data_IF_929440599026
#
_entry.id   IF_929440599026
#
_cell.length_a   1.000
_cell.length_b   1.000
_cell.length_c   1.000
_cell.angle_alpha   90.00
_cell.angle_beta   90.00
_cell.angle_gamma   90.00
#
_symmetry.space_group_name_H-M   'P 1'
#
loop_
_entity.id
_entity.type
_entity.pdbx_description
1 polymer ?
#
# COMPACT_ATOMS: atom_id res chain seq x y z
N UNK A 1 4.92 -11.50 -22.56
CA UNK A 1 5.87 -11.11 -22.12
C UNK A 1 6.23 -9.32 -22.72
N UNK A 2 6.36 -8.75 -22.19
CA UNK A 2 6.94 -7.38 -22.89
C UNK A 2 8.31 -7.55 -22.68
N UNK A 3 8.52 -7.68 -24.26
CA UNK A 3 10.10 -7.88 -24.57
C UNK A 3 10.99 -6.77 -24.18
N UNK A 4 11.75 -6.79 -22.66
CA UNK A 4 12.42 -5.95 -22.97
C UNK A 4 13.80 -5.22 -23.70
N UNK A 5 13.76 -6.00 -24.98
CA UNK A 5 14.88 -5.60 -26.16
C UNK A 5 13.34 -4.22 -26.92
N UNK A 6 12.28 -4.57 -26.66
CA UNK A 6 11.72 -4.21 -27.78
C UNK A 6 11.41 -2.66 -27.23
N UNK A 7 11.44 -2.59 -25.57
CA UNK A 7 11.24 -1.22 -25.13
C UNK A 7 12.77 -0.41 -25.58
N UNK A 8 14.00 -1.16 -25.29
CA UNK A 8 15.17 -0.59 -24.98
C UNK A 8 15.60 -0.24 -26.84
N UNK A 9 14.85 -0.90 -28.10
CA UNK A 9 15.11 -0.53 -29.21
C UNK A 9 14.50 0.67 -29.38
N UNK A 10 13.18 0.81 -28.90
CA UNK A 10 12.18 2.04 -29.03
C UNK A 10 12.78 2.92 -28.34
N UNK A 11 13.53 3.32 -27.20
CA UNK A 11 14.49 4.10 -26.25
C UNK A 11 15.50 4.56 -26.98
N UNK A 12 16.15 3.62 -27.83
CA UNK A 12 17.75 3.74 -28.39
C UNK A 12 17.17 5.19 -29.84
N UNK A 13 16.14 4.64 -30.58
CA UNK A 13 15.84 5.10 -32.04
C UNK A 13 15.10 6.13 -31.67
N UNK A 14 14.07 6.37 -30.89
CA UNK A 14 13.72 7.86 -29.86
C UNK A 14 15.28 8.80 -29.93
N UNK A 15 16.34 8.30 -28.74
CA UNK A 15 17.28 9.34 -28.26
C UNK A 15 18.19 9.39 -29.60
N UNK A 16 18.11 8.59 -31.13
CA UNK A 16 19.15 8.95 -32.52
C UNK A 16 17.88 9.84 -33.25
N UNK A 17 16.99 10.50 -32.61
CA UNK A 17 15.86 11.11 -32.79
C UNK A 17 14.76 10.92 -34.18
N UNK A 18 14.63 9.61 -34.51
CA UNK A 18 13.45 9.04 -34.81
C UNK A 18 12.43 9.50 -34.12
N UNK A 19 10.78 9.47 -35.11
CA UNK A 19 9.89 9.77 -34.78
C UNK A 19 9.40 8.05 -34.67
N UNK A 20 8.15 8.37 -33.36
CA UNK A 20 7.57 7.36 -32.82
C UNK A 20 6.47 6.66 -34.26
N UNK A 21 6.69 7.10 -35.03
CA UNK A 21 5.60 6.65 -36.49
C UNK A 21 6.47 5.69 -37.25
N UNK A 22 8.04 6.31 -37.46
CA UNK A 22 8.74 5.43 -38.21
C UNK A 22 9.57 4.83 -37.09
N UNK A 23 9.43 4.53 -35.98
CA UNK A 23 9.96 3.35 -35.20
C UNK A 23 8.79 2.34 -35.25
N UNK A 24 7.78 2.50 -35.19
CA UNK A 24 6.12 1.84 -35.30
C UNK A 24 6.38 0.87 -36.22
N UNK A 25 6.49 1.59 -37.68
CA UNK A 25 6.95 1.04 -39.14
C UNK A 25 7.34 -0.17 -39.29
N UNK A 26 9.01 0.19 -38.82
CA UNK A 26 9.82 -0.19 -38.65
C UNK A 26 9.54 -1.52 -37.90
N UNK A 27 9.45 -1.48 -36.50
CA UNK A 27 8.89 -2.84 -35.92
C UNK A 27 7.92 -3.42 -36.54
N UNK A 28 6.77 -2.74 -37.03
CA UNK A 28 5.95 -3.90 -37.98
C UNK A 28 6.31 -4.44 -38.94
N UNK A 29 7.32 -3.82 -39.63
CA UNK A 29 7.63 -4.45 -40.85
C UNK A 29 9.11 -5.84 -40.59
N UNK A 30 9.63 -5.89 -39.14
CA UNK A 30 10.31 -6.52 -38.73
C UNK A 30 9.56 -7.44 -38.28
N UNK A 31 7.69 -8.00 -38.12
CA UNK A 31 7.82 -9.15 -37.84
C UNK A 31 6.91 -8.75 -36.45
N UNK A 32 6.62 -7.93 -35.74
CA UNK A 32 6.64 -7.86 -34.31
C UNK A 32 4.60 -7.70 -34.52
N UNK A 33 4.24 -8.39 -33.48
CA UNK A 33 2.33 -8.45 -32.85
C UNK A 33 2.00 -6.82 -32.95
N UNK A 34 1.14 -6.61 -33.70
CA UNK A 34 1.00 -5.05 -33.24
C UNK A 34 0.58 -4.71 -31.86
N UNK A 35 -0.25 -5.79 -30.85
CA UNK A 35 -0.38 -6.27 -29.77
C UNK A 35 0.67 -5.86 -28.64
N UNK A 36 2.06 -6.30 -29.13
CA UNK A 36 3.16 -6.53 -28.50
C UNK A 36 3.47 -4.43 -28.55
N UNK A 37 3.55 -3.88 -29.41
CA UNK A 37 4.03 -2.57 -30.06
C UNK A 37 3.12 -1.96 -29.72
N UNK A 38 1.90 -1.87 -29.61
CA UNK A 38 0.68 -1.11 -28.77
C UNK A 38 1.35 -0.38 -27.13
N UNK A 39 1.66 -1.77 -26.70
CA UNK A 39 2.10 -2.12 -25.71
C UNK A 39 3.60 -1.37 -25.12
N UNK A 40 4.41 -1.72 -26.04
CA UNK A 40 5.61 -1.06 -26.02
C UNK A 40 5.48 0.71 -25.62
N UNK A 41 4.80 0.83 -26.81
CA UNK A 41 4.50 2.28 -26.90
C UNK A 41 4.24 2.78 -25.70
N UNK A 42 2.68 2.42 -25.37
CA UNK A 42 2.37 2.49 -24.21
C UNK A 42 2.92 2.70 -22.85
N UNK A 43 3.78 1.66 -22.92
CA UNK A 43 4.45 1.70 -21.59
C UNK A 43 5.30 3.17 -21.50
N UNK A 44 6.19 3.48 -22.79
CA UNK A 44 6.71 4.90 -22.76
C UNK A 44 6.23 5.52 -23.06
N UNK A 45 4.67 5.34 -23.20
CA UNK A 45 3.77 7.01 -22.54
C UNK A 45 3.85 7.45 -23.92
N UNK A 46 3.95 7.32 -25.13
CA UNK A 46 3.94 7.29 -26.67
C UNK A 46 2.63 6.98 -27.40
N UNK A 47 1.80 6.70 -26.91
CA UNK A 47 0.85 6.25 -27.31
C UNK A 47 -0.42 6.18 -26.05
N UNK A 48 -1.29 6.63 -26.21
CA UNK A 48 -2.37 6.93 -25.26
C UNK A 48 -2.87 5.78 -24.88
N UNK A 49 -3.25 5.40 -23.82
CA UNK A 49 -3.92 4.33 -23.31
C UNK A 49 -5.55 4.92 -23.49
N UNK A 50 -6.25 3.40 -24.24
CA UNK A 50 -7.62 3.29 -24.71
C UNK A 50 -8.50 2.77 -23.46
N UNK A 51 -7.49 2.18 -23.38
CA UNK A 51 -8.57 1.09 -22.18
C UNK A 51 -7.12 0.49 -21.22
N UNK A 52 -7.28 0.13 -19.76
CA UNK A 52 -7.05 -0.04 -18.92
C UNK A 52 -6.45 -1.27 -18.94
N UNK A 53 -5.18 -1.71 -19.33
CA UNK A 53 -4.53 -2.81 -18.99
C UNK A 53 -5.16 -3.82 -18.39
N UNK A 54 -5.50 -5.01 -18.69
CA UNK A 54 -5.70 -6.64 -18.55
C UNK A 54 -4.95 -7.15 -17.00
N UNK A 55 -5.92 -7.75 -16.02
CA UNK A 55 -5.51 -7.96 -15.04
C UNK A 55 -4.32 -8.93 -15.16
N UNK A 56 -4.51 -9.57 -15.94
CA UNK A 56 -3.52 -10.40 -16.04
C UNK A 56 -2.02 -10.22 -16.68
N UNK A 57 -1.93 -8.95 -17.73
CA UNK A 57 -0.72 -7.79 -18.47
C UNK A 57 -0.08 -7.27 -16.76
N UNK A 58 -1.12 -6.74 -15.52
CA UNK A 58 -0.48 -6.68 -14.49
C UNK A 58 0.03 -7.19 -13.67
N UNK A 59 -0.82 -8.69 -12.98
CA UNK A 59 -0.03 -9.77 -12.60
C UNK A 59 1.17 -9.60 -13.31
N UNK A 60 1.89 -10.10 -14.37
CA UNK A 60 3.20 -10.19 -15.37
C UNK A 60 3.91 -9.09 -14.81
N UNK A 61 4.00 -7.70 -15.08
CA UNK A 61 4.01 -6.82 -14.57
C UNK A 61 4.73 -6.70 -13.08
N UNK A 62 3.55 -7.35 -12.42
CA UNK A 62 3.59 -7.19 -10.61
C UNK A 62 4.61 -8.24 -10.90
N UNK A 63 5.52 -9.34 -11.17
CA UNK A 63 5.80 -10.52 -10.88
C UNK A 63 7.38 -10.51 -11.48
N UNK A 64 6.95 -9.46 -12.63
CA UNK A 64 8.73 -8.79 -13.41
C UNK A 64 9.57 -7.79 -11.99
N UNK A 65 8.45 -7.21 -11.73
CA UNK A 65 9.46 -6.00 -10.98
C UNK A 65 9.35 -7.26 -9.42
N UNK A 66 8.40 -7.57 -8.84
CA UNK A 66 8.87 -8.66 -7.56
C UNK A 66 10.34 -9.35 -7.67
N UNK A 67 10.65 -9.92 -8.91
CA UNK A 67 11.50 -10.98 -9.17
C UNK A 67 12.63 -10.16 -9.46
N UNK A 68 13.22 -9.17 -10.19
CA UNK A 68 14.16 -8.05 -10.33
C UNK A 68 14.33 -7.37 -9.31
N UNK A 69 13.64 -7.05 -8.58
CA UNK A 69 14.16 -6.67 -7.11
C UNK A 69 13.99 -7.06 -5.64
N UNK A 70 13.81 -8.73 -5.76
CA UNK A 70 13.64 -9.29 -4.96
C UNK A 70 13.85 -9.04 -3.70
N UNK A 71 15.70 -8.91 -3.63
CA UNK A 71 16.56 -8.75 -2.26
C UNK A 71 16.35 -7.55 -1.84
N UNK A 72 16.17 -6.55 -2.36
CA UNK A 72 16.15 -4.88 -2.07
C UNK A 72 14.67 -5.38 -1.41
N UNK A 73 13.79 -5.80 -2.04
CA UNK A 73 12.44 -5.17 -1.19
C UNK A 73 12.09 -6.37 -0.06
N UNK A 74 12.47 -7.75 -0.06
CA UNK A 74 12.35 -8.51 1.18
C UNK A 74 13.78 -7.71 2.08
N UNK A 75 14.79 -7.91 1.96
CA UNK A 75 15.57 -6.47 2.68
C UNK A 75 14.97 -5.34 3.69
N UNK A 76 14.33 -4.46 2.33
CA UNK A 76 13.33 -3.62 3.67
C UNK A 76 12.56 -3.98 4.22
N UNK A 77 12.33 -5.10 3.83
CA UNK A 77 10.71 -5.48 4.83
C UNK A 77 11.86 -6.30 5.85
N UNK A 78 12.82 -6.61 6.18
CA UNK A 78 13.61 -7.81 7.65
C UNK A 78 13.19 -6.69 8.60
N UNK A 79 13.47 -5.80 8.83
CA UNK A 79 14.01 -4.73 10.02
C UNK A 79 12.04 -4.97 10.94
N UNK A 80 11.13 -4.72 10.38
CA UNK A 80 9.68 -5.20 11.09
C UNK A 80 9.76 -6.37 11.10
N UNK A 81 9.98 -7.51 10.33
CA UNK A 81 9.87 -8.90 10.37
C UNK A 81 10.74 -9.32 11.78
N UNK A 82 11.76 -9.12 11.71
CA UNK A 82 12.69 -9.35 13.28
C UNK A 82 12.18 -9.08 14.31
N UNK A 83 11.93 -7.25 14.56
CA UNK A 83 11.13 -7.23 15.67
C UNK A 83 10.06 -7.96 15.68
N UNK A 84 8.97 -8.17 15.09
CA UNK A 84 7.73 -9.09 15.32
C UNK A 84 8.00 -9.99 15.68
N UNK A 85 9.05 -10.83 15.09
CA UNK A 85 9.67 -12.21 16.04
C UNK A 85 9.86 -12.23 16.96
N UNK A 86 10.78 -11.27 17.34
CA UNK A 86 11.43 -10.22 18.88
C UNK A 86 10.06 -10.58 19.58
N UNK A 87 9.04 -9.64 19.51
CA UNK A 87 7.91 -9.32 20.70
C UNK A 87 7.57 -10.77 20.40
N UNK A 88 7.05 -12.21 19.27
CA UNK A 88 6.54 -12.72 19.82
C UNK A 88 7.43 -13.88 20.43
N UNK A 89 8.62 -13.90 19.98
CA UNK A 89 9.47 -14.71 21.77
C UNK A 89 9.31 -14.52 22.59
N UNK A 90 9.42 -13.13 23.28
CA UNK A 90 9.08 -12.28 24.02
C UNK A 90 7.66 -12.64 24.82
N UNK A 91 6.87 -12.59 24.17
CA UNK A 91 5.35 -13.12 24.49
C UNK A 91 5.01 -14.34 24.62
N UNK A 92 6.36 -15.46 24.06
CA UNK A 92 5.88 -17.11 24.11
C UNK A 92 6.68 -16.97 25.30
N UNK A 93 8.20 -16.94 26.07
CA UNK A 93 8.61 -16.59 26.78
C UNK A 93 8.42 -16.17 28.15
N UNK A 94 7.18 -15.10 28.04
CA UNK A 94 6.33 -14.78 29.40
C UNK A 94 5.28 -16.13 29.45
N UNK A 95 4.52 -16.21 28.64
CA UNK A 95 3.75 -17.38 28.71
C UNK A 95 4.40 -18.68 29.07
N UNK A 96 5.50 -19.26 29.05
CA UNK A 96 5.97 -20.25 29.51
C UNK A 96 6.41 -20.05 31.10
N UNK A 97 7.01 -19.04 31.64
CA UNK A 97 7.27 -19.12 33.38
C UNK A 97 5.88 -18.74 33.22
N UNK A 98 4.68 -18.70 32.99
CA UNK A 98 3.75 -18.34 33.67
C UNK A 98 3.35 -17.25 34.48
N UNK A 99 3.95 -16.23 33.61
CA UNK A 99 4.15 -14.87 34.09
C UNK A 99 2.34 -14.26 34.21
N UNK A 100 1.70 -14.56 32.94
CA UNK A 100 0.23 -14.62 32.51
C UNK A 100 -0.39 -14.78 33.58
N UNK A 101 -0.76 -16.30 33.76
CA UNK A 101 -1.19 -17.11 35.09
C UNK A 101 -0.74 -16.14 36.42
N UNK A 102 -0.04 -15.75 36.82
CA UNK A 102 0.47 -15.37 38.15
C UNK A 102 -0.07 -13.81 38.08
N UNK A 103 0.02 -13.18 37.28
CA UNK A 103 -0.43 -11.44 37.06
C UNK A 103 -1.61 -11.66 37.54
N UNK A 104 -3.04 -12.82 37.08
CA UNK A 104 -4.19 -12.66 37.20
C UNK A 104 -4.45 -13.20 38.40
N UNK A 105 -3.52 -14.10 39.37
CA UNK A 105 -3.63 -14.38 40.41
C UNK A 105 -3.19 -13.19 41.80
N UNK A 106 -2.34 -13.00 41.18
CA UNK A 106 -1.66 -11.65 41.59
C UNK A 106 -2.40 -9.75 41.83
N UNK A 107 -3.38 -9.96 41.17
CA UNK A 107 -4.25 -8.64 40.91
C UNK A 107 -4.98 -7.67 42.29
N UNK A 108 -5.27 -8.53 43.36
CA UNK A 108 -5.26 -8.44 44.66
C UNK A 108 -4.10 -7.68 45.59
N UNK A 109 -2.92 -7.92 44.94
CA UNK A 109 -2.09 -7.32 45.76
C UNK A 109 -0.89 -6.55 45.02
N UNK A 110 -0.35 -5.48 45.68
CA UNK A 110 0.53 -4.05 45.03
C UNK A 110 1.61 -4.43 44.01
N UNK A 111 1.86 -5.56 44.49
CA UNK A 111 3.01 -6.40 43.45
C UNK A 111 2.71 -6.85 42.32
N UNK A 112 1.43 -7.46 42.31
CA UNK A 112 0.85 -7.90 40.95
C UNK A 112 0.53 -6.47 40.23
N UNK A 113 0.19 -5.21 40.73
CA UNK A 113 -0.45 -4.24 40.04
C UNK A 113 0.54 -3.62 39.70
N UNK A 114 1.93 -3.82 40.03
CA UNK A 114 3.34 -3.44 39.68
C UNK A 114 3.57 -4.01 38.79
N UNK A 115 4.02 -5.10 38.72
CA UNK A 115 4.27 -6.03 37.46
C UNK A 115 3.19 -5.77 36.31
N UNK A 116 2.03 -5.70 36.17
CA UNK A 116 1.20 -5.34 35.05
C UNK A 116 0.96 -4.05 34.25
N UNK A 117 1.33 -3.48 35.11
CA UNK A 117 1.83 -1.54 35.08
C UNK A 117 2.96 -2.10 33.95
N UNK A 118 4.01 -2.30 34.76
CA UNK A 118 5.39 -2.65 34.12
C UNK A 118 5.78 -3.51 32.58
N UNK A 119 4.52 -4.50 32.46
CA UNK A 119 4.58 -5.24 31.23
C UNK A 119 3.54 -3.97 30.14
N UNK A 120 2.59 -3.82 30.72
CA UNK A 120 1.96 -2.60 30.01
C UNK A 120 2.71 -1.77 28.87
N UNK A 121 3.59 -1.06 30.47
CA UNK A 121 4.12 0.43 29.88
C UNK A 121 5.44 -0.37 28.86
N UNK A 122 5.97 -1.35 29.22
CA UNK A 122 7.24 -2.23 28.07
C UNK A 122 6.09 -2.60 27.09
N UNK A 123 5.08 -3.48 26.85
CA UNK A 123 4.06 -2.90 25.72
C UNK A 123 3.96 -1.98 24.62
N UNK A 124 3.64 -1.39 25.52
CA UNK A 124 3.43 -0.16 24.96
C UNK A 124 5.02 0.71 24.39
N UNK A 125 5.65 0.69 24.75
CA UNK A 125 7.05 1.22 24.13
C UNK A 125 7.34 -0.10 23.10
N UNK A 126 7.46 -1.04 23.28
CA UNK A 126 7.70 -1.44 21.84
C UNK A 126 6.60 -1.92 21.03
N UNK A 127 5.59 -1.33 21.32
CA UNK A 127 4.09 -1.59 20.04
C UNK A 127 4.82 -0.22 19.20
N UNK A 128 5.05 1.22 20.36
CA UNK A 128 5.45 2.03 19.62
C UNK A 128 6.55 2.40 18.47
N UNK A 129 7.45 1.57 18.97
CA UNK A 129 8.86 0.82 18.08
C UNK A 129 8.88 0.28 17.38
N UNK A 130 7.87 -0.99 16.77
CA UNK A 130 7.27 -1.74 15.96
C UNK A 130 6.57 -0.70 15.04
N UNK A 131 5.89 0.47 15.44
CA UNK A 131 4.71 1.13 14.53
C UNK A 131 5.75 1.87 13.78
N UNK A 132 7.03 2.58 14.48
CA UNK A 132 7.50 2.95 13.46
C UNK A 132 8.48 2.63 12.64
N UNK A 133 9.10 1.28 12.93
CA UNK A 133 9.81 0.37 12.48
C UNK A 133 9.32 0.45 10.77
N UNK A 134 7.93 -0.35 11.47
CA UNK A 134 7.25 -0.71 10.08
C UNK A 134 6.64 0.14 9.20
N UNK A 135 6.42 1.46 10.13
CA UNK A 135 5.98 2.62 8.77
C UNK A 135 7.04 3.08 7.66
N UNK A 136 8.04 3.02 8.42
CA UNK A 136 9.27 3.36 8.03
C UNK A 136 9.88 2.71 6.82
N UNK A 137 9.77 1.07 6.89
CA UNK A 137 10.03 0.02 6.07
C UNK A 137 8.91 0.24 4.95
N UNK A 138 7.89 0.59 5.43
CA UNK A 138 6.59 0.74 3.90
C UNK A 138 6.97 2.25 3.50
N UNK A 139 7.14 2.63 4.20
CA UNK A 139 7.71 4.27 3.74
C UNK A 139 8.79 4.11 2.13
N UNK A 140 10.03 3.21 2.64
CA UNK A 140 11.46 3.20 2.01
C UNK A 140 10.82 2.46 1.06
N UNK A 141 10.23 1.22 1.42
CA UNK A 141 9.60 0.31 0.06
C UNK A 141 8.71 0.61 -0.95
N UNK A 142 8.11 1.84 -0.73
CA UNK A 142 6.99 2.89 -2.27
C UNK A 142 8.54 3.66 -2.48
N UNK A 143 9.38 4.52 -1.67
CA UNK A 143 10.05 4.34 -2.82
C UNK A 143 11.18 3.98 -3.64
N UNK A 144 11.63 2.65 -3.21
CA UNK A 144 12.52 1.82 -3.74
C UNK A 144 11.54 1.29 -5.08
N UNK A 145 9.99 0.89 -4.77
CA UNK A 145 9.67 0.65 -6.08
C UNK A 145 9.05 1.57 -6.90
N UNK A 146 8.93 2.98 -6.96
CA UNK A 146 9.03 4.29 -7.43
C UNK A 146 10.02 4.63 -8.50
N UNK A 147 11.39 4.30 -7.62
CA UNK A 147 12.44 4.37 -8.82
C UNK A 147 12.76 3.26 -10.03
N UNK A 148 11.80 2.38 -10.00
CA UNK A 148 11.56 1.34 -11.41
C UNK A 148 12.55 1.16 -11.99
N UNK A 149 13.17 1.43 -12.72
CA UNK A 149 14.74 1.11 -13.43
C UNK A 149 15.91 1.11 -12.43
N UNK A 150 15.96 1.88 -11.90
CA UNK A 150 17.46 2.26 -11.41
C UNK A 150 17.08 0.94 -9.65
N UNK A 151 18.01 0.04 -9.60
CA UNK A 151 17.74 -0.20 -7.82
C UNK A 151 18.75 0.56 -6.90
N UNK A 152 17.64 1.55 -6.25
CA UNK A 152 17.78 2.38 -5.61
C UNK A 152 18.65 1.02 -3.94
N UNK A 153 19.70 0.94 -3.69
CA UNK A 153 19.93 -0.16 -2.44
C UNK A 153 19.17 0.43 -1.06
N UNK A 154 19.36 -0.54 -0.43
CA UNK A 154 18.15 -0.56 0.83
C UNK A 154 18.75 0.65 1.38
N UNK A 155 19.98 1.05 1.75
CA UNK A 155 20.42 2.00 2.44
C UNK A 155 19.24 3.43 2.16
N UNK A 156 19.57 3.86 0.97
CA UNK A 156 19.03 4.77 0.33
C UNK A 156 17.80 5.00 0.49
N UNK A 157 17.14 3.63 0.14
CA UNK A 157 15.38 3.31 0.46
C UNK A 157 14.90 4.16 1.60
N UNK A 158 15.61 3.57 2.42
CA UNK A 158 15.46 3.82 4.04
C UNK A 158 15.72 5.61 3.85
N UNK A 159 16.71 6.15 3.71
CA UNK A 159 16.92 7.99 3.75
C UNK A 159 15.76 8.54 3.33
N UNK A 160 15.65 7.84 1.95
CA UNK A 160 14.49 8.71 0.92
C UNK A 160 13.07 8.53 2.28
N UNK A 161 13.26 7.46 2.69
CA UNK A 161 11.68 6.71 2.96
C UNK A 161 11.68 7.44 4.65
N UNK A 162 12.61 8.05 4.90
CA UNK A 162 12.81 8.87 6.15
C UNK A 162 11.96 10.32 6.49
N UNK A 163 12.46 10.67 5.08
CA UNK A 163 11.75 12.38 4.82
C UNK A 163 10.39 12.59 4.40
N UNK A 164 9.79 10.90 4.28
CA UNK A 164 8.00 10.80 4.51
C UNK A 164 7.73 10.27 5.49
N UNK A 165 8.23 9.65 6.28
CA UNK A 165 7.76 8.77 7.38
C UNK A 165 6.28 9.85 7.97
N UNK A 166 6.69 11.09 8.25
CA UNK A 166 5.89 11.81 9.14
C UNK A 166 4.08 11.77 8.27
N UNK A 167 4.71 12.15 6.78
CA UNK A 167 3.29 12.62 5.94
C UNK A 167 3.15 11.11 5.76
N UNK A 168 3.58 10.09 5.44
CA UNK A 168 3.24 8.49 5.24
C UNK A 168 2.08 8.24 6.63
N UNK A 169 2.85 8.32 7.84
CA UNK A 169 1.67 8.32 9.35
C UNK A 169 0.66 9.29 8.97
N UNK A 170 0.87 10.17 8.96
CA UNK A 170 -0.68 11.12 8.64
C UNK A 170 -1.49 10.48 8.31
N UNK A 171 -1.06 10.65 6.43
CA UNK A 171 -2.19 10.11 5.91
C UNK A 171 -2.68 8.77 6.21
N UNK A 172 -1.84 7.66 6.71
CA UNK A 172 -2.23 6.76 7.27
C UNK A 172 -3.41 6.33 8.12
N UNK A 173 -2.72 7.35 9.27
CA UNK A 173 -3.99 7.63 10.35
C UNK A 173 -5.42 8.25 9.92
N UNK A 174 -5.16 9.27 8.72
CA UNK A 174 -6.28 9.99 8.30
C UNK A 174 -7.18 8.75 7.54
N UNK A 175 -6.11 8.05 6.73
CA UNK A 175 -7.57 7.41 5.97
C UNK A 175 -8.11 6.36 6.59
N UNK A 176 -7.50 6.00 7.92
CA UNK A 176 -8.16 4.80 8.93
C UNK A 176 -9.26 5.52 9.59
N UNK A 177 -9.41 6.54 10.08
CA UNK A 177 -10.20 7.59 10.93
C UNK A 177 -11.71 7.17 9.47
N UNK A 178 -11.34 7.99 8.65
CA UNK A 178 -12.35 8.18 7.93
C UNK A 178 -12.85 7.30 6.91
N UNK A 179 -12.38 6.32 6.74
CA UNK A 179 -12.70 4.78 6.50
C UNK A 179 -13.45 4.10 7.07
N UNK A 180 -12.63 4.15 8.43
CA UNK A 180 -13.19 3.58 9.67
C UNK A 180 -15.01 4.19 10.07
N UNK A 181 -14.88 5.28 9.96
CA UNK A 181 -15.99 6.04 10.36
C UNK A 181 -17.19 5.82 9.28
N UNK A 182 -16.68 6.08 8.27
CA UNK A 182 -17.68 5.45 7.19
C UNK A 182 -18.11 4.28 7.33
N UNK A 183 -17.36 3.17 7.56
CA UNK A 183 -17.90 1.37 7.95
C UNK A 183 -18.91 1.67 9.17
N UNK A 184 -18.85 2.45 10.21
CA UNK A 184 -19.33 2.98 11.33
C UNK A 184 -20.82 3.20 10.87
N UNK A 185 -20.64 4.13 9.94
CA UNK A 185 -22.31 4.63 9.36
C UNK A 185 -22.73 3.60 9.20
N UNK A 186 -22.15 3.09 8.02
CA UNK A 186 -22.79 2.30 6.90
C UNK A 186 -21.89 1.08 6.14
N UNK A 187 -21.82 0.28 5.82
CA UNK A 187 -21.12 -0.95 5.09
C UNK A 187 -20.34 -0.11 4.01
N UNK A 188 -21.66 0.14 2.82
CA UNK A 188 -21.06 0.68 1.27
C UNK A 188 -21.19 2.01 1.78
N UNK A 189 -20.54 2.48 2.26
CA UNK A 189 -19.88 4.16 1.89
C UNK A 189 -18.61 3.85 2.62
N UNK A 190 -18.56 2.85 3.43
CA UNK A 190 -17.02 2.33 3.97
C UNK A 190 -16.28 1.82 2.92
N UNK A 191 -16.52 0.74 1.99
CA UNK A 191 -16.26 0.39 0.61
C UNK A 191 -15.82 1.09 -0.46
N UNK A 192 -16.74 2.60 -0.57
CA UNK A 192 -16.71 3.43 -1.66
C UNK A 192 -15.21 4.12 -1.01
N UNK A 193 -15.40 4.67 -0.03
CA UNK A 193 -14.29 5.73 0.48
C UNK A 193 -12.98 4.80 0.75
N UNK A 194 -12.83 3.52 1.25
CA UNK A 194 -11.55 2.69 0.87
C UNK A 194 -10.97 2.78 -0.13
N UNK A 195 -11.77 2.03 -1.30
CA UNK A 195 -11.53 2.60 -2.77
C UNK A 195 -10.83 3.71 -3.09
N UNK A 196 -11.67 4.90 -2.62
CA UNK A 196 -11.35 6.00 -3.30
C UNK A 196 -10.22 6.84 -2.76
N UNK A 197 -9.69 6.31 -1.77
CA UNK A 197 -8.42 6.25 -0.78
C UNK A 197 -7.60 5.87 -0.75
N UNK A 198 -7.38 4.56 -1.74
CA UNK A 198 -6.73 3.33 -2.00
C UNK A 198 -5.02 3.62 -2.52
N UNK A 199 -5.02 4.58 -3.12
CA UNK A 199 -3.86 5.32 -4.13
C UNK A 199 -3.23 6.39 -3.31
N UNK A 200 -3.75 6.84 -2.52
CA UNK A 200 -3.28 8.31 -1.40
C UNK A 200 -1.86 8.26 -1.30
N UNK A 201 -1.42 6.76 -0.32
CA UNK A 201 0.19 6.44 -0.02
C UNK A 201 0.87 6.58 -1.21
N UNK A 202 0.48 6.15 -2.65
CA UNK A 202 1.59 5.88 -3.88
C UNK A 202 1.43 7.49 -4.32
N UNK A 203 0.10 8.00 -4.54
CA UNK A 203 0.54 9.48 -4.64
C UNK A 203 1.70 10.38 -4.29
N UNK A 204 1.71 10.28 -2.58
CA UNK A 204 2.30 10.90 -1.62
C UNK A 204 4.27 10.54 -1.81
N UNK A 205 4.12 8.90 -2.38
CA UNK A 205 5.37 9.31 -3.19
C UNK A 205 5.46 9.57 -4.28
N UNK A 206 4.81 9.51 -5.08
CA UNK A 206 4.99 10.11 -6.71
C UNK A 206 4.99 11.52 -6.90
N UNK A 207 3.93 12.37 -6.10
CA UNK A 207 3.72 13.68 -6.39
C UNK A 207 3.52 13.61 -5.54
N UNK A 208 4.02 13.63 -4.10
CA UNK A 208 4.42 14.76 -3.04
C UNK A 208 3.28 15.43 -2.23
N UNK A 209 2.39 14.80 -2.61
CA UNK A 209 1.17 15.10 -2.19
C UNK A 209 0.63 14.83 -0.68
N UNK A 210 0.29 16.09 -0.39
CA UNK A 210 -0.01 15.35 1.63
C UNK A 210 -1.02 15.71 1.92
N UNK A 211 -1.41 14.47 3.14
CA UNK A 211 -2.71 15.05 3.98
C UNK A 211 -3.98 14.80 2.60
N UNK A 212 -5.23 15.72 2.92
CA UNK A 212 -6.32 15.70 2.31
C UNK A 212 -5.75 15.65 0.75
N UNK A 213 -4.88 16.27 0.45
CA UNK A 213 -4.87 16.39 -1.22
C UNK A 213 -4.89 15.32 -1.67
N UNK A 214 -4.06 14.41 -1.37
CA UNK A 214 -2.92 13.11 -1.96
C UNK A 214 -4.94 12.18 -1.62
N UNK A 215 -5.85 12.53 -0.84
CA UNK A 215 -6.92 11.41 -0.73
C UNK A 215 -8.43 12.05 -1.81
N UNK A 216 -7.96 13.52 -1.98
CA UNK A 216 -8.65 14.26 -3.50
C UNK A 216 -8.17 13.41 -4.51
N UNK A 217 -7.00 13.86 -4.79
CA UNK A 217 -6.25 13.26 -5.92
C UNK A 217 -6.59 12.06 -6.47
N UNK A 218 -6.16 11.12 -5.09
CA UNK A 218 -6.72 9.32 -5.49
C UNK A 218 -8.28 9.31 -6.22
N UNK A 219 -9.15 10.13 -5.78
CA UNK A 219 -10.54 9.79 -5.32
C UNK A 219 -10.66 10.66 -7.12
N UNK A 220 -9.58 11.41 -7.40
CA UNK A 220 -10.10 12.20 -9.11
C UNK A 220 -9.42 11.37 -9.63
N UNK A 221 -8.42 9.87 -9.32
CA UNK A 221 -7.79 9.23 -10.55
C UNK A 221 -9.02 7.83 -10.26
N UNK A 222 -9.55 7.53 -9.09
CA UNK A 222 -10.71 6.45 -9.23
C UNK A 222 -11.78 6.61 -9.85
N UNK A 223 -12.00 8.32 -9.32
CA UNK A 223 -13.40 8.46 -10.48
C UNK A 223 -13.85 8.19 -11.49
N UNK A 224 -14.94 7.23 -11.97
CA UNK A 224 -15.23 6.81 -13.10
C UNK A 224 -14.81 5.29 -13.92
N UNK A 225 -13.87 4.91 -12.71
CA UNK A 225 -13.03 3.66 -13.48
C UNK A 225 -13.36 2.64 -11.66
N UNK A 226 -14.08 3.51 -10.72
CA UNK A 226 -14.09 2.77 -9.27
C UNK A 226 -14.36 1.43 -9.36
N UNK A 227 -15.25 0.49 -10.12
CA UNK A 227 -15.37 -0.74 -10.55
C UNK A 227 -14.19 -1.63 -11.03
N UNK A 228 -13.99 -1.17 -11.50
CA UNK A 228 -12.70 -1.84 -12.46
C UNK A 228 -11.18 -1.74 -11.19
N UNK A 229 -11.09 -0.89 -10.53
CA UNK A 229 -10.61 -0.64 -9.53
C UNK A 229 -10.76 -1.64 -7.96
N UNK A 230 -11.95 -1.76 -7.92
CA UNK A 230 -12.88 -2.59 -6.87
C UNK A 230 -12.35 -3.84 -7.19
N UNK A 231 -12.87 -4.24 -8.69
CA UNK A 231 -12.60 -5.77 -8.67
C UNK A 231 -11.06 -6.29 -8.99
N UNK A 232 -9.95 -5.26 -9.04
CA UNK A 232 -8.37 -5.45 -9.18
C UNK A 232 -8.08 -5.47 -8.00
N UNK A 233 -8.75 -4.57 -6.75
CA UNK A 233 -8.15 -5.03 -5.25
C UNK A 233 -8.88 -6.31 -5.02
N UNK A 234 -9.84 -6.41 -4.99
CA UNK A 234 -10.62 -7.93 -4.31
C UNK A 234 -10.11 -8.89 -4.89
N UNK A 235 -9.47 -9.35 -6.37
CA UNK A 235 -9.01 -9.92 -6.70
C UNK A 235 -7.53 -10.11 -6.16
N UNK A 236 -6.37 -9.39 -5.76
CA UNK A 236 -5.45 -9.30 -5.06
C UNK A 236 -5.73 -9.43 -3.67
N UNK A 237 -6.65 -9.30 -2.88
CA UNK A 237 -6.57 -9.19 -1.57
C UNK A 237 -7.07 -10.80 -1.36
N UNK A 238 -8.11 -11.19 -2.55
CA UNK A 238 -8.27 -12.99 -2.40
C UNK A 238 -6.96 -13.47 -2.49
N UNK A 239 -6.09 -13.31 -3.27
CA UNK A 239 -4.79 -13.95 -3.76
C UNK A 239 -4.08 -13.72 -2.73
N UNK A 240 -3.39 -12.55 -1.85
CA UNK A 240 -2.97 -12.33 -0.48
C UNK A 240 -3.64 -13.69 0.52
N UNK A 241 -4.78 -13.38 0.60
CA UNK A 241 -5.81 -14.70 1.27
C UNK A 241 -5.30 -15.84 0.95
N UNK A 242 -5.52 -15.91 0.03
CA UNK A 242 -5.12 -17.87 -0.66
C UNK A 242 -3.29 -18.09 -0.24
N UNK A 243 -2.53 -17.35 -0.44
CA UNK A 243 -1.87 -17.63 0.36
C UNK A 243 -1.07 -17.40 1.30
N UNK A 244 -1.99 -16.48 2.53
CA UNK A 244 -1.89 -16.30 4.06
C UNK A 244 -2.37 -17.66 4.69
N UNK A 245 -3.53 -18.53 3.64
CA UNK A 245 -4.62 -19.89 4.10
C UNK A 245 -3.50 -20.55 3.93
N UNK A 246 -2.68 -20.76 2.76
CA UNK A 246 -1.70 -22.41 2.65
C UNK A 246 -0.43 -21.94 3.69
N UNK A 247 0.43 -20.77 4.24
CA UNK A 247 1.44 -20.78 4.61
C UNK A 247 1.11 -20.78 6.03
N UNK A 248 -0.40 -20.27 6.58
CA UNK A 248 -0.68 -20.97 8.00
C UNK A 248 -0.50 -22.12 8.66
N UNK A 249 -0.46 -23.34 7.74
CA UNK A 249 -0.32 -24.67 7.95
C UNK A 249 1.17 -24.75 8.31
N UNK A 250 2.37 -24.00 7.93
CA UNK A 250 3.39 -23.92 8.21
C UNK A 250 3.35 -23.41 9.97
N UNK A 251 4.56 -23.68 11.00
CA UNK A 251 4.77 -23.24 12.05
C UNK A 251 5.62 -21.84 11.86
N UNK A 252 4.54 -20.49 11.94
CA UNK A 252 5.94 -19.27 11.57
C UNK A 252 4.86 -18.34 10.39
N UNK A 253 4.57 -19.06 9.69
CA UNK A 253 3.94 -18.87 8.37
C UNK A 253 3.34 -17.27 8.03
N UNK A 254 2.55 -17.07 8.98
CA UNK A 254 1.95 -16.10 9.00
C UNK A 254 2.94 -14.70 9.00
N UNK A 255 3.81 -14.71 9.87
CA UNK A 255 4.68 -13.73 9.43
C UNK A 255 5.68 -13.57 7.77
N UNK A 256 6.19 -15.00 7.67
CA UNK A 256 6.60 -14.95 6.55
C UNK A 256 5.64 -14.55 5.37
N UNK A 257 4.49 -14.71 5.31
CA UNK A 257 3.47 -14.69 4.44
C UNK A 257 3.33 -13.24 4.29
N UNK A 258 3.34 -12.24 5.20
CA UNK A 258 3.51 -10.85 5.58
C UNK A 258 4.52 -10.67 5.03
N UNK A 259 6.19 -11.03 5.23
CA UNK A 259 7.05 -10.68 4.56
C UNK A 259 7.37 -10.71 2.69
N UNK A 260 6.61 -11.75 2.39
CA UNK A 260 6.45 -11.93 0.78
C UNK A 260 5.28 -11.18 0.20
N UNK A 261 4.64 -11.10 0.68
CA UNK A 261 2.97 -10.40 0.09
C UNK A 261 2.84 -9.13 0.55
N UNK A 262 3.57 -8.15 1.06
CA UNK A 262 3.64 -7.08 1.70
C UNK A 262 4.09 -6.29 0.18
N UNK A 263 5.20 -6.86 -0.10
CA UNK A 263 6.09 -5.92 -1.60
C UNK A 263 5.31 -6.07 -2.67
N UNK A 264 4.17 -7.02 -2.77
CA UNK A 264 3.56 -7.38 -3.92
C UNK A 264 2.44 -6.83 -4.11
N UNK A 265 1.80 -5.97 -2.90
CA UNK A 265 0.64 -5.67 -2.83
C UNK A 265 0.88 -4.22 -3.26
N UNK A 266 2.14 -4.07 -2.42
CA UNK A 266 2.52 -2.22 -2.74
C UNK A 266 3.05 -2.37 -3.99
N UNK A 267 3.38 -2.86 -5.12
CA UNK A 267 4.01 -2.87 -6.28
C UNK A 267 2.33 -2.93 -7.10
N UNK A 268 1.73 -3.89 -6.60
CA UNK A 268 0.52 -3.68 -7.38
C UNK A 268 -0.53 -2.43 -7.27
N UNK A 269 -0.35 -1.61 -6.50
CA UNK A 269 -1.12 -0.23 -5.91
C UNK A 269 0.07 0.85 -6.75
N UNK A 270 1.20 0.85 -6.90
CA UNK A 270 1.83 1.26 -7.48
C UNK A 270 1.87 1.59 -9.05
N UNK A 271 1.79 -0.22 -9.56
CA UNK A 271 1.20 0.02 -10.86
C UNK A 271 -0.37 0.21 -11.24
N UNK A 272 -1.33 0.15 -10.30
CA UNK A 272 -2.31 0.29 -10.35
C UNK A 272 -2.59 2.37 -10.57
N UNK A 273 -1.69 2.41 -9.36
CA UNK A 273 -1.61 4.14 -9.85
C UNK A 273 -0.90 4.37 -11.12
N UNK A 274 -0.20 4.33 -11.59
CA UNK A 274 0.85 4.94 -12.83
C UNK A 274 -0.47 4.47 -14.12
N UNK A 275 -0.94 3.16 -14.30
CA UNK A 275 -1.93 2.27 -15.27
C UNK A 275 -3.11 4.23 -15.33
N UNK A 276 -3.80 4.24 -14.03
CA UNK A 276 -4.79 4.89 -13.84
C UNK A 276 -4.66 6.60 -13.87
N UNK A 277 -3.34 7.25 -13.65
CA UNK A 277 -2.68 8.72 -14.17
C UNK A 277 -2.55 8.52 -15.66
N UNK A 278 -2.03 7.37 -16.10
CA UNK A 278 -1.54 7.44 -18.05
C UNK A 278 -2.80 7.45 -18.15
N UNK A 279 -4.23 6.38 -18.07
CA UNK A 279 -5.38 6.37 -18.50
C UNK A 279 -6.29 7.82 -18.71
N UNK A 280 -5.85 8.44 -17.50
CA UNK A 280 -6.87 9.56 -17.40
C UNK A 280 -5.63 10.80 -18.00
N UNK A 281 -4.64 10.82 -18.57
CA UNK A 281 -4.06 12.04 -19.16
C UNK A 281 -3.03 12.37 -18.40
N UNK A 282 -2.98 12.25 -17.08
CA UNK A 282 -2.60 12.78 -15.66
C UNK A 282 -3.16 14.33 -15.98
N UNK A 283 -4.41 13.97 -15.35
CA UNK A 283 -5.17 15.34 -14.74
C UNK A 283 -4.99 15.98 -14.24
N UNK A 284 -4.90 17.83 -14.40
CA UNK A 284 -4.69 18.81 -13.49
C UNK A 284 -5.45 18.61 -12.30
N UNK A 285 -4.60 18.88 -11.33
CA UNK A 285 -4.74 18.76 -10.05
C UNK A 285 -5.62 20.06 -9.40
N UNK A 286 -6.80 20.13 -9.14
CA UNK A 286 -7.03 21.49 -7.99
C UNK A 286 -7.37 21.01 -6.84
N UNK A 287 -6.61 21.81 -6.17
CA UNK A 287 -6.86 21.57 -4.04
C UNK A 287 -8.19 21.71 -4.32
N UNK A 288 -8.54 21.41 -3.97
CA UNK A 288 -10.33 21.14 -3.01
C UNK A 288 -10.74 22.31 -2.39
N UNK A 289 -11.96 22.60 -2.31
CA UNK A 289 -12.25 23.96 -1.32
C UNK A 289 -11.74 23.27 0.26
N UNK A 290 -11.94 24.00 1.08
CA UNK A 290 -12.19 24.15 2.48
C UNK A 290 -13.09 23.16 2.87
N UNK A 291 -14.40 23.92 2.69
CA UNK A 291 -15.63 23.37 2.97
C UNK A 291 -15.41 21.45 2.02
N UNK A 292 -15.19 21.20 1.19
CA UNK A 292 -15.19 19.68 0.75
C UNK A 292 -14.26 18.71 1.29
N UNK A 293 -13.34 19.32 1.93
CA UNK A 293 -12.07 19.10 3.01
C UNK A 293 -13.19 18.17 4.10
N UNK A 294 -13.68 19.47 4.79
CA UNK A 294 -14.48 19.24 5.99
C UNK A 294 -15.59 18.07 5.98
N UNK A 295 -16.11 18.33 4.51
CA UNK A 295 -17.91 17.00 4.43
C UNK A 295 -17.04 15.84 4.58
N UNK A 296 -16.10 15.49 4.76
CA UNK A 296 -15.41 14.14 4.43
C UNK A 296 -15.10 13.79 5.75
N UNK A 297 -13.99 14.96 6.92
CA UNK A 297 -14.08 14.71 7.91
C UNK A 297 -15.49 14.35 9.21
N UNK A 298 -16.64 15.55 8.72
CA UNK A 298 -17.53 15.38 9.66
C UNK A 298 -18.61 14.03 9.19
N UNK A 299 -18.53 13.53 8.41
CA UNK A 299 -18.82 11.94 8.05
C UNK A 299 -18.26 11.60 8.56
N UNK A 300 -17.29 11.10 8.86
CA UNK A 300 -16.34 10.22 9.25
C UNK A 300 -16.80 10.54 11.14
N UNK A 301 -16.17 11.55 11.29
CA UNK A 301 -16.48 12.03 12.89
C UNK A 301 -18.04 11.60 13.46
N UNK A 302 -19.28 11.77 12.20
CA UNK A 302 -20.59 11.57 12.56
C UNK A 302 -20.53 9.52 12.45
N UNK A 303 -19.90 8.85 11.77
CA UNK A 303 -19.73 7.78 11.91
C UNK A 303 -19.04 7.14 13.76
N UNK A 304 -18.36 8.31 14.09
CA UNK A 304 -18.04 7.62 15.41
C UNK A 304 -19.26 8.29 16.65
N UNK A 305 -19.76 9.27 16.41
CA UNK A 305 -20.40 9.72 17.15
C UNK A 305 -21.92 9.07 17.61
N UNK A 306 -22.53 8.49 16.00
CA UNK A 306 -23.90 8.28 16.09
C UNK A 306 -23.98 6.77 16.66
N UNK A 307 -23.31 5.96 16.65
CA UNK A 307 -22.84 4.50 17.52
C UNK A 307 -22.44 4.86 18.96
N UNK A 308 -21.71 5.59 18.92
CA UNK A 308 -21.38 5.82 20.53
C UNK A 308 -22.46 6.51 21.65
N UNK A 309 -23.45 7.49 20.93
CA UNK A 309 -24.60 7.74 21.51
C UNK A 309 -25.79 6.87 21.67
N UNK A 310 -26.26 6.05 20.16
CA UNK A 310 -26.62 4.83 20.62
C UNK A 310 -26.56 3.86 21.97
N UNK A 311 -25.31 3.28 21.45
CA UNK A 311 -24.66 2.51 22.97
C UNK A 311 -24.98 3.17 24.44
N UNK A 312 -24.75 4.42 24.37
CA UNK A 312 -25.01 5.66 25.70
C UNK A 312 -26.55 5.27 25.90
N UNK A 313 -27.49 5.64 25.06
CA UNK A 313 -29.07 5.29 25.02
C UNK A 313 -29.24 4.39 25.54
N UNK A 314 -28.63 3.10 25.03
CA UNK A 314 -29.31 1.64 25.22
C UNK A 314 -28.51 1.01 26.69
N UNK A 315 -27.40 1.77 27.19
CA UNK A 315 -26.64 1.45 28.58
C UNK A 315 -27.39 2.08 29.41
N UNK A 316 -28.35 3.51 29.18
CA UNK A 316 -29.32 4.52 30.15
C UNK A 316 -30.50 4.08 30.44
N UNK A 317 -31.04 3.10 29.14
CA UNK A 317 -32.33 3.09 29.33
C UNK A 317 -32.37 1.34 29.10
#
# INVERSE_FOLDING_TARGET
MLNQELLDYIKQNLEKGKTKEQIWEELKRAGWQEKSLKRGFQELGLLEMDVLPGIGDLLERIFQVYKDKFWTLVGIMLPPFLLGWVGYVIWWLLSLVGVINKISLSLENTSGLILLLFLILFGLIFFVIFSIVSLWSQAALLCAIKEGEQDIGIKEAFGRGWHKIISYYWISILSTFMVLGAFLLFFVPGIILAIWFSLALYILIAEDKKGMNAFFRSKQLVSGKWWTVFWRQLLISLMVMGVGMIVSFIPWGENLAGLLTTPFVHIFGFLLYQDLKRFKKDPLFGSPKTATKLKFILMAVAGYLLPAVAITIWLVF
#
